data_IF_501548402954
#
_entry.id   IF_501548402954
#
_cell.length_a   1.000
_cell.length_b   1.000
_cell.length_c   1.000
_cell.angle_alpha   90.00
_cell.angle_beta   90.00
_cell.angle_gamma   90.00
#
_symmetry.space_group_name_H-M   'P 1'
#
loop_
_entity.id
_entity.type
_entity.pdbx_description
1 polymer ?
#
# COMPACT_ATOMS: atom_id res chain seq x y z
N UNK A 1 -7.34 -54.57 3.93
CA UNK A 1 -6.52 -53.18 3.92
C UNK A 1 -8.26 -52.59 3.67
N UNK A 2 -8.72 -51.61 4.40
CA UNK A 2 -9.73 -50.77 3.94
C UNK A 2 -9.11 -49.38 3.72
N UNK A 3 -8.62 -49.08 2.91
CA UNK A 3 -8.38 -47.46 2.29
C UNK A 3 -9.55 -46.54 2.55
N UNK A 4 -9.33 -45.65 3.82
CA UNK A 4 -9.86 -44.87 3.84
C UNK A 4 -10.00 -43.23 3.32
N UNK A 5 -10.34 -43.50 2.73
CA UNK A 5 -10.54 -42.09 1.43
C UNK A 5 -12.07 -41.01 1.51
N UNK A 6 -11.83 -41.13 3.02
CA UNK A 6 -12.46 -39.86 3.30
C UNK A 6 -11.89 -38.56 2.59
N UNK A 7 -13.15 -38.13 1.92
CA UNK A 7 -12.68 -36.63 1.70
C UNK A 7 -12.22 -35.84 2.68
N UNK A 8 -10.69 -35.05 2.73
CA UNK A 8 -10.68 -34.28 3.57
C UNK A 8 -11.45 -32.97 4.14
N UNK A 9 -12.04 -33.13 5.26
CA UNK A 9 -12.94 -32.15 5.92
C UNK A 9 -12.53 -30.94 5.59
N UNK A 10 -13.70 -30.05 5.13
CA UNK A 10 -14.08 -28.92 5.46
C UNK A 10 -13.56 -27.84 6.35
N UNK A 11 -12.22 -26.85 6.43
CA UNK A 11 -12.14 -26.40 7.58
C UNK A 11 -12.88 -25.19 8.42
N UNK A 12 -12.73 -25.67 9.50
CA UNK A 12 -14.05 -24.86 10.57
C UNK A 12 -13.74 -23.60 10.97
N UNK A 13 -14.33 -22.74 11.30
CA UNK A 13 -14.71 -21.46 11.24
C UNK A 13 -13.24 -21.19 12.20
N UNK A 14 -12.69 -21.80 13.33
CA UNK A 14 -11.99 -21.38 14.16
C UNK A 14 -10.62 -21.43 13.44
N UNK A 15 -10.37 -22.60 12.25
CA UNK A 15 -9.31 -22.72 11.86
C UNK A 15 -9.06 -21.63 10.54
N UNK A 16 -9.94 -20.99 10.13
CA UNK A 16 -10.40 -20.04 8.98
C UNK A 16 -9.69 -18.41 9.69
N UNK A 17 -9.96 -18.88 10.74
CA UNK A 17 -9.90 -17.32 11.65
C UNK A 17 -8.43 -17.45 12.04
N UNK A 18 -7.83 -18.63 12.22
CA UNK A 18 -6.36 -18.64 12.71
C UNK A 18 -5.59 -18.52 11.13
N UNK A 19 -6.35 -19.39 10.06
CA UNK A 19 -5.01 -18.98 8.94
C UNK A 19 -5.12 -17.77 8.59
N UNK A 20 -6.85 -16.70 8.59
CA UNK A 20 -6.87 -14.84 8.30
C UNK A 20 -5.50 -14.23 9.17
N UNK A 21 -5.41 -14.75 10.64
CA UNK A 21 -4.67 -14.15 11.50
C UNK A 21 -3.41 -14.32 10.82
N UNK A 22 -3.24 -15.47 10.74
CA UNK A 22 -1.65 -15.94 9.91
C UNK A 22 -1.00 -14.95 8.98
N UNK A 23 -1.90 -15.21 8.38
CA UNK A 23 -1.85 -14.21 6.76
C UNK A 23 -1.75 -12.47 6.91
N UNK A 24 -2.38 -12.27 7.96
CA UNK A 24 -2.42 -10.58 8.19
C UNK A 24 -1.19 -10.39 9.33
N UNK A 25 -0.96 -11.14 9.95
CA UNK A 25 0.77 -11.33 10.44
C UNK A 25 1.33 -11.27 9.00
N UNK A 26 1.55 -12.21 8.60
CA UNK A 26 2.96 -12.02 7.27
C UNK A 26 2.67 -10.71 6.90
N UNK A 27 1.72 -10.24 6.09
CA UNK A 27 1.22 -9.38 5.45
C UNK A 27 1.81 -7.74 5.61
N UNK A 28 1.34 -7.86 7.26
CA UNK A 28 1.36 -6.62 8.20
C UNK A 28 2.74 -6.51 8.82
N UNK A 29 2.96 -7.05 10.13
CA UNK A 29 3.88 -7.05 10.88
C UNK A 29 5.53 -7.51 10.56
N UNK A 30 5.47 -8.94 9.97
CA UNK A 30 6.75 -9.49 8.95
C UNK A 30 7.12 -8.75 8.11
N UNK A 31 6.28 -8.15 7.36
CA UNK A 31 6.61 -7.47 6.14
C UNK A 31 7.12 -5.78 6.80
N UNK A 32 6.90 -5.72 7.99
CA UNK A 32 6.98 -4.24 8.97
C UNK A 32 9.02 -4.35 9.17
N UNK A 33 8.77 -5.66 9.96
CA UNK A 33 10.03 -5.89 10.97
C UNK A 33 11.29 -5.92 9.49
N UNK A 34 10.91 -6.42 8.30
CA UNK A 34 11.94 -6.50 7.66
C UNK A 34 12.25 -5.08 7.19
N UNK A 35 11.36 -3.99 6.56
CA UNK A 35 11.11 -3.13 6.06
C UNK A 35 11.83 -1.82 7.73
N UNK A 36 11.81 -2.22 8.80
CA UNK A 36 12.31 -1.55 9.57
C UNK A 36 14.26 -2.08 9.80
N UNK A 37 14.14 -2.60 10.03
CA UNK A 37 15.73 -3.21 9.61
C UNK A 37 16.48 -2.50 8.08
N UNK A 38 15.76 -2.77 7.08
CA UNK A 38 16.59 -1.83 6.11
C UNK A 38 16.32 0.19 6.06
N UNK A 39 15.47 0.09 6.50
CA UNK A 39 15.17 1.57 6.80
C UNK A 39 15.89 2.38 7.71
N UNK A 40 15.93 2.09 9.04
CA UNK A 40 16.56 2.29 10.42
C UNK A 40 18.03 2.57 9.51
N UNK A 41 18.78 1.39 9.54
CA UNK A 41 19.91 1.46 8.85
C UNK A 41 20.28 2.57 8.19
N UNK A 42 19.39 3.29 7.54
CA UNK A 42 19.35 4.59 7.19
C UNK A 42 18.91 5.73 7.22
N UNK A 43 18.68 5.95 8.48
CA UNK A 43 18.38 6.66 9.57
C UNK A 43 16.57 7.40 8.59
N UNK A 44 16.12 6.38 7.96
CA UNK A 44 14.77 6.66 7.68
C UNK A 44 13.45 5.59 8.84
N UNK A 45 12.07 6.09 8.45
CA UNK A 45 11.61 5.24 8.87
C UNK A 45 10.66 4.87 7.84
N UNK A 46 10.25 3.79 8.06
CA UNK A 46 9.18 2.69 7.15
C UNK A 46 7.91 3.69 6.68
N UNK A 47 7.43 2.60 5.71
CA UNK A 47 5.79 3.84 5.61
C UNK A 47 4.51 3.79 6.79
N UNK A 48 4.74 2.49 7.31
CA UNK A 48 3.56 2.09 8.25
C UNK A 48 4.19 3.38 9.25
N UNK A 49 5.32 3.25 9.26
CA UNK A 49 6.29 4.45 10.78
C UNK A 49 5.62 6.00 10.49
N UNK A 50 5.91 6.23 9.29
CA UNK A 50 5.09 7.77 9.36
C UNK A 50 4.00 7.95 9.03
N UNK A 51 3.40 7.23 8.74
CA UNK A 51 1.71 7.31 8.92
C UNK A 51 1.32 7.29 10.53
N UNK A 52 1.86 6.37 10.97
CA UNK A 52 1.67 5.94 12.40
C UNK A 52 1.81 7.30 13.40
N UNK A 53 2.98 8.10 12.92
CA UNK A 53 3.26 9.13 13.30
C UNK A 53 2.62 10.82 13.41
N UNK A 54 1.91 10.62 11.70
CA UNK A 54 1.38 11.82 11.35
C UNK A 54 -0.07 11.23 11.96
N UNK A 55 -0.85 10.30 12.20
CA UNK A 55 -2.35 10.12 12.19
C UNK A 55 -2.47 10.20 14.10
N UNK A 56 -3.28 10.46 14.66
CA UNK A 56 -3.70 10.14 15.84
C UNK A 56 -3.85 8.94 16.54
N UNK A 57 -2.83 8.27 17.38
CA UNK A 57 -2.89 7.07 18.07
C UNK A 57 -4.08 6.22 17.54
N UNK A 58 -4.20 4.99 17.10
CA UNK A 58 -4.85 4.37 17.10
C UNK A 58 -6.17 4.56 15.63
N UNK A 59 -5.87 5.61 15.53
CA UNK A 59 -6.78 5.50 14.15
C UNK A 59 -6.77 4.87 12.94
N UNK A 60 -5.37 4.32 12.31
CA UNK A 60 -5.23 4.19 11.30
C UNK A 60 -6.05 2.83 11.00
N UNK A 61 -6.99 3.09 10.12
CA UNK A 61 -7.14 2.12 9.05
C UNK A 61 -6.94 1.51 7.65
N UNK A 62 -5.79 0.67 7.60
CA UNK A 62 -5.07 0.01 7.00
C UNK A 62 -6.30 -0.47 5.45
N UNK A 63 -6.04 -0.17 4.24
CA UNK A 63 -6.90 -0.75 3.32
C UNK A 63 -5.93 -1.43 1.91
N UNK A 64 -6.99 -2.72 1.53
CA UNK A 64 -5.64 -3.39 0.66
C UNK A 64 -4.25 -3.52 0.83
N UNK A 65 -4.84 -4.20 2.60
CA UNK A 65 -2.97 -5.22 2.85
C UNK A 65 -2.48 -6.30 2.18
N UNK A 66 -3.41 -6.76 1.76
CA UNK A 66 -3.04 -8.36 1.26
C UNK A 66 -2.94 -8.07 -0.68
N UNK A 67 -3.42 -7.11 -0.99
CA UNK A 67 -2.52 -7.34 -2.39
C UNK A 67 -1.65 -7.23 -2.85
N UNK A 68 -1.28 -8.05 -4.11
CA UNK A 68 0.40 -8.39 -4.57
C UNK A 68 0.20 -7.64 -6.24
N UNK A 69 0.86 -7.37 -6.70
CA UNK A 69 0.88 -7.32 -8.17
C UNK A 69 0.84 -8.33 -8.87
N UNK A 70 0.39 -8.24 -10.00
CA UNK A 70 0.27 -9.32 -10.96
C UNK A 70 1.18 -9.26 -12.26
N UNK A 71 2.32 -8.46 -12.36
CA UNK A 71 3.25 -8.60 -13.17
C UNK A 71 4.20 -10.45 -13.12
N UNK A 72 4.16 -10.87 -14.11
CA UNK A 72 4.66 -12.42 -14.20
C UNK A 72 6.28 -12.41 -14.97
N UNK A 73 6.44 -10.85 -16.16
CA UNK A 73 7.99 -11.06 -16.66
C UNK A 73 9.03 -10.55 -15.42
N UNK A 74 10.12 -9.98 -15.88
CA UNK A 74 11.52 -10.09 -15.71
C UNK A 74 11.73 -10.46 -13.75
N UNK A 75 11.18 -11.78 -13.68
CA UNK A 75 11.38 -12.43 -12.32
C UNK A 75 10.13 -11.66 -11.56
N UNK A 76 9.60 -11.16 -11.57
CA UNK A 76 8.63 -10.57 -11.30
C UNK A 76 7.36 -11.85 -10.00
N UNK A 77 7.60 -12.68 -11.00
CA UNK A 77 6.14 -13.40 -10.52
C UNK A 77 6.48 -14.63 -9.16
N UNK A 78 8.18 -14.54 -9.12
CA UNK A 78 8.62 -15.20 -7.94
C UNK A 78 9.08 -13.86 -6.73
N UNK A 79 8.56 -13.02 -6.59
CA UNK A 79 8.28 -11.87 -5.78
C UNK A 79 7.58 -10.98 -5.83
N UNK A 80 6.87 -11.47 -4.94
CA UNK A 80 5.41 -10.69 -4.61
C UNK A 80 4.55 -10.89 -3.56
N UNK A 81 5.47 -9.48 -3.15
CA UNK A 81 5.29 -8.69 -1.85
C UNK A 81 3.98 -8.33 -1.61
N UNK A 82 3.27 -8.43 -0.13
CA UNK A 82 1.86 -7.89 0.39
C UNK A 82 1.70 -6.24 0.25
N UNK A 83 0.85 -6.02 -0.12
CA UNK A 83 0.32 -4.32 0.19
C UNK A 83 1.65 -4.20 -1.76
N UNK A 84 1.80 -4.39 -1.85
CA UNK A 84 3.06 -3.78 -3.50
C UNK A 84 3.54 -3.14 -2.61
N UNK A 85 3.83 -1.49 -3.09
CA UNK A 85 4.87 -0.57 -2.86
C UNK A 85 4.37 0.50 -2.12
N UNK A 86 2.71 -0.02 -1.73
CA UNK A 86 2.13 1.44 -1.14
C UNK A 86 1.48 0.87 0.31
N UNK A 87 1.00 1.96 1.24
CA UNK A 87 0.46 1.65 2.32
C UNK A 87 -0.39 2.95 1.98
N UNK A 88 -1.87 2.31 2.08
CA UNK A 88 -2.96 3.04 1.92
C UNK A 88 -4.21 3.19 2.91
N UNK A 89 -4.80 3.97 3.59
CA UNK A 89 -5.64 3.95 4.18
C UNK A 89 -6.51 5.48 4.90
N UNK A 90 -7.14 5.23 6.13
CA UNK A 90 -7.72 6.30 6.44
C UNK A 90 -7.23 6.05 8.11
N UNK A 91 -7.25 7.70 8.70
CA UNK A 91 -6.93 7.87 9.78
C UNK A 91 -7.70 9.34 10.34
N UNK A 92 -7.07 9.66 11.62
CA UNK A 92 -7.36 10.93 11.96
C UNK A 92 -6.40 12.30 12.44
N UNK A 93 -6.55 13.25 11.94
CA UNK A 93 -4.87 14.30 12.20
C UNK A 93 -5.84 15.29 13.87
N UNK A 94 -5.93 15.56 14.63
CA UNK A 94 -6.20 16.42 15.54
C UNK A 94 -7.98 16.02 15.65
N UNK A 95 -8.87 14.95 15.31
CA UNK A 95 -9.82 14.06 15.77
C UNK A 95 -10.69 14.74 13.62
N UNK A 96 -9.93 14.67 13.17
CA UNK A 96 -9.82 15.07 11.58
C UNK A 96 -9.81 14.10 10.69
N UNK A 97 -10.73 13.45 9.98
CA UNK A 97 -10.86 12.79 8.80
C UNK A 97 -9.76 12.97 7.67
N UNK A 98 -9.20 12.20 7.40
CA UNK A 98 -7.85 12.10 6.63
C UNK A 98 -7.79 11.21 5.64
N UNK A 99 -7.69 10.98 4.47
CA UNK A 99 -6.93 9.44 3.77
C UNK A 99 -5.88 9.75 3.32
N UNK A 100 -4.79 8.78 3.55
CA UNK A 100 -3.37 8.34 3.50
C UNK A 100 -3.03 7.78 2.37
N UNK A 101 -1.55 8.04 1.55
CA UNK A 101 -1.23 6.76 0.78
C UNK A 101 0.55 7.03 1.17
N UNK A 102 1.61 6.10 1.69
CA UNK A 102 2.45 5.92 2.11
C UNK A 102 3.31 5.13 1.15
N UNK A 103 4.26 5.47 -0.08
CA UNK A 103 5.38 4.59 -0.60
C UNK A 103 6.36 4.49 0.40
N UNK A 104 6.54 2.63 -0.04
CA UNK A 104 7.30 1.93 0.92
C UNK A 104 8.58 1.58 -0.39
N UNK A 105 9.58 2.62 0.14
CA UNK A 105 10.68 1.87 -0.80
C UNK A 105 11.39 1.05 -0.36
N UNK A 106 11.24 0.34 0.45
CA UNK A 106 11.60 -1.39 0.85
C UNK A 106 10.99 -2.02 -0.82
N UNK A 107 9.89 -1.84 -0.54
CA UNK A 107 9.23 -2.86 -1.87
C UNK A 107 9.52 -2.35 -3.46
N UNK A 108 10.37 -2.77 -4.32
CA UNK A 108 10.65 -2.26 -5.64
C UNK A 108 11.25 -0.68 -5.70
N UNK A 109 11.70 -0.56 -4.69
CA UNK A 109 12.13 0.77 -4.96
C UNK A 109 10.97 2.26 -4.67
N UNK A 110 10.05 1.81 -3.63
CA UNK A 110 8.47 2.34 -3.64
C UNK A 110 8.12 2.42 -5.24
N UNK A 111 8.27 1.80 -6.24
CA UNK A 111 7.99 2.29 -7.82
C UNK A 111 6.54 1.78 -7.55
N UNK A 112 6.01 2.84 -8.78
CA UNK A 112 4.54 2.66 -8.82
C UNK A 112 4.26 1.31 -9.71
N UNK A 113 3.48 0.40 -9.65
CA UNK A 113 3.17 -0.37 -10.50
C UNK A 113 1.55 -0.39 -10.93
N UNK A 114 0.96 -1.51 -11.51
CA UNK A 114 -0.50 -1.14 -10.93
C UNK A 114 -1.43 -1.56 -10.45
N UNK A 115 -0.84 -2.27 -9.41
CA UNK A 115 -1.64 -2.75 -8.14
C UNK A 115 -1.34 -1.64 -7.26
N UNK A 116 0.01 -1.19 -7.34
CA UNK A 116 0.30 -0.05 -6.11
C UNK A 116 -0.57 1.32 -7.12
N UNK A 117 -0.74 1.17 -7.79
CA UNK A 117 -1.75 2.50 -8.63
C UNK A 117 -2.84 2.30 -8.43
N UNK A 118 -4.10 1.52 -8.59
CA UNK A 118 -5.37 1.06 -7.98
C UNK A 118 -5.17 1.46 -6.70
N UNK A 119 -4.30 1.04 -5.94
CA UNK A 119 -4.02 1.36 -4.23
C UNK A 119 -4.43 3.20 -4.26
N UNK A 120 -3.68 3.39 -4.52
CA UNK A 120 -3.80 5.01 -4.91
C UNK A 120 -4.94 5.89 -5.05
N UNK A 121 -5.25 5.47 -6.78
CA UNK A 121 -6.63 5.66 -7.10
C UNK A 121 -7.52 5.41 -6.42
N UNK A 122 -8.02 4.06 -5.25
CA UNK A 122 -9.21 4.02 -4.75
C UNK A 122 -9.04 4.76 -3.70
N UNK A 123 -8.00 5.15 -2.75
CA UNK A 123 -7.81 5.91 -1.60
C UNK A 123 -8.20 7.70 -1.99
N UNK A 124 -7.96 7.84 -3.31
CA UNK A 124 -8.11 9.62 -3.39
C UNK A 124 -9.20 9.27 -4.43
N UNK A 125 -10.02 8.38 -4.89
CA UNK A 125 -11.72 8.38 -4.97
C UNK A 125 -12.24 8.55 -3.88
N UNK A 126 -11.77 7.40 -2.94
CA UNK A 126 -12.62 7.74 -1.54
C UNK A 126 -12.30 9.29 -0.74
N UNK A 127 -11.24 10.17 -0.93
CA UNK A 127 -11.33 11.21 -0.26
C UNK A 127 -12.59 12.37 -1.62
N UNK A 128 -12.18 12.43 -2.59
CA UNK A 128 -13.19 12.73 -3.46
C UNK A 128 -14.62 12.96 -3.04
N UNK A 129 -15.07 11.41 -2.89
CA UNK A 129 -16.29 11.18 -2.76
C UNK A 129 -16.67 11.81 -1.20
N UNK A 130 -15.70 11.40 -0.09
CA UNK A 130 -16.26 11.97 1.49
C UNK A 130 -15.76 13.61 1.72
N UNK A 131 -15.08 13.62 0.66
CA UNK A 131 -14.63 15.25 1.13
C UNK A 131 -13.68 15.84 2.55
N UNK A 132 -12.79 14.55 2.61
CA UNK A 132 -11.60 14.90 3.33
C UNK A 132 -10.41 15.05 2.67
N UNK A 133 -9.87 15.59 3.18
CA UNK A 133 -8.19 15.87 2.69
C UNK A 133 -7.13 14.38 2.59
N UNK A 134 -6.51 14.36 1.19
CA UNK A 134 -5.48 13.62 1.03
C UNK A 134 -4.09 13.58 1.21
N UNK A 135 -3.52 12.81 1.75
CA UNK A 135 -2.03 13.22 2.19
C UNK A 135 -1.31 11.83 1.61
N UNK A 136 -0.22 12.55 0.69
CA UNK A 136 0.72 11.48 0.20
C UNK A 136 2.17 11.65 0.54
N UNK A 137 2.39 10.34 1.09
CA UNK A 137 4.12 10.50 1.68
C UNK A 137 5.30 9.71 0.86
N UNK A 138 5.88 10.46 0.37
CA UNK A 138 6.97 9.92 -1.36
C UNK A 138 7.53 9.57 -0.98
N UNK A 139 8.53 7.89 -1.23
CA UNK A 139 9.63 7.24 -1.03
C UNK A 139 9.77 6.86 -2.49
N UNK A 140 9.65 7.06 -3.97
CA UNK A 140 9.72 6.43 -5.04
C UNK A 140 10.41 6.63 -6.04
N UNK A 141 11.27 5.65 -6.36
CA UNK A 141 11.59 5.42 -7.87
C UNK A 141 10.78 6.05 -8.75
N UNK A 142 9.54 6.06 -8.66
CA UNK A 142 8.81 6.58 -9.85
C UNK A 142 7.92 4.85 -10.62
N UNK A 143 7.86 5.10 -12.00
CA UNK A 143 7.40 4.00 -12.35
C UNK A 143 7.67 2.84 -12.44
N UNK A 144 7.07 1.72 -12.32
CA UNK A 144 7.43 0.55 -12.28
C UNK A 144 8.19 0.04 -13.58
N UNK A 145 9.87 -0.39 -14.24
CA UNK A 145 9.76 -0.45 -15.60
C UNK A 145 9.49 -1.83 -15.81
N UNK A 146 9.72 -2.55 -14.86
CA UNK A 146 8.88 -4.05 -15.42
C UNK A 146 7.25 -4.07 -15.77
N UNK A 147 6.79 -3.22 -15.55
CA UNK A 147 5.15 -3.38 -16.12
C UNK A 147 4.79 -2.31 -16.92
N UNK A 148 6.13 -1.74 -17.53
CA UNK A 148 6.07 -0.83 -18.66
C UNK A 148 4.94 -0.10 -18.71
N UNK A 149 3.98 0.50 -19.97
CA UNK A 149 2.99 1.26 -20.37
C UNK A 149 1.66 1.04 -18.97
N UNK A 150 1.78 0.02 -18.40
CA UNK A 150 0.73 -0.38 -17.74
C UNK A 150 1.04 0.62 -16.28
N UNK A 151 2.33 0.80 -15.95
CA UNK A 151 2.43 2.03 -14.83
C UNK A 151 2.02 3.19 -15.40
N UNK A 152 2.97 3.60 -16.41
CA UNK A 152 2.61 4.89 -16.57
C UNK A 152 1.01 5.32 -16.74
N UNK A 153 0.52 4.68 -16.95
CA UNK A 153 -1.27 4.67 -16.97
C UNK A 153 -1.58 4.80 -16.05
N UNK A 154 -1.37 4.11 -14.84
CA UNK A 154 -1.65 4.26 -13.31
C UNK A 154 -0.96 5.97 -13.01
N UNK A 155 -0.40 6.53 -13.23
CA UNK A 155 0.34 7.53 -12.70
C UNK A 155 -1.21 8.50 -13.81
N UNK A 156 -1.24 8.43 -14.82
CA UNK A 156 -1.77 9.30 -15.60
C UNK A 156 -3.61 8.80 -14.97
N UNK A 157 -4.21 7.90 -14.70
CA UNK A 157 -5.29 8.08 -13.71
C UNK A 157 -5.30 8.70 -12.05
N UNK A 158 -3.72 8.87 -11.30
CA UNK A 158 -3.55 9.38 -10.38
C UNK A 158 -3.60 10.95 -10.31
N UNK A 159 -2.79 11.69 -11.75
CA UNK A 159 -3.00 12.85 -12.26
C UNK A 159 -4.46 13.31 -12.70
N UNK A 160 -5.27 12.54 -13.09
CA UNK A 160 -6.65 12.65 -13.18
C UNK A 160 -7.12 13.18 -12.19
N UNK A 161 -6.80 12.29 -10.89
CA UNK A 161 -7.64 13.00 -9.56
C UNK A 161 -7.32 13.78 -9.08
N UNK A 162 -5.72 14.22 -9.08
CA UNK A 162 -5.60 15.33 -8.64
C UNK A 162 -5.73 16.82 -9.20
N UNK A 163 -6.29 16.69 -10.70
CA UNK A 163 -7.00 17.56 -11.10
C UNK A 163 -8.52 17.24 -11.01
N UNK A 164 -9.18 16.37 -10.78
CA UNK A 164 -10.51 16.57 -10.11
C UNK A 164 -10.50 17.88 -8.12
N UNK A 165 -9.58 17.09 -7.73
CA UNK A 165 -9.59 17.37 -6.08
C UNK A 165 -8.81 19.00 -6.31
N UNK A 166 -8.11 19.62 -6.88
CA UNK A 166 -8.04 20.51 -6.82
C UNK A 166 -9.35 21.49 -6.89
N UNK A 167 -9.14 22.67 -5.93
CA UNK A 167 -10.41 23.11 -5.35
C UNK A 167 -11.27 22.74 -4.52
N UNK A 168 -11.13 21.01 -4.48
CA UNK A 168 -12.29 20.35 -4.03
C UNK A 168 -11.87 20.01 -2.78
N UNK A 169 -10.93 19.24 -2.34
CA UNK A 169 -10.22 18.79 -1.36
C UNK A 169 -8.77 19.56 -0.85
N UNK A 170 -7.92 18.97 -0.12
CA UNK A 170 -6.91 19.57 0.53
C UNK A 170 -6.25 17.94 0.07
N UNK A 171 -4.69 18.64 -0.80
CA UNK A 171 -3.66 17.64 -1.24
C UNK A 171 -2.59 17.96 -0.49
N UNK A 172 -1.87 16.70 -0.09
CA UNK A 172 -0.74 17.63 0.60
C UNK A 172 0.19 16.95 0.42
N UNK A 173 1.21 16.84 0.11
CA UNK A 173 2.05 15.95 -0.61
C UNK A 173 3.57 16.21 0.45
N UNK A 174 3.89 15.09 0.84
CA UNK A 174 5.12 15.00 1.74
C UNK A 174 6.22 13.94 1.32
N UNK A 175 7.69 14.89 1.39
CA UNK A 175 8.57 14.01 0.49
C UNK A 175 9.56 13.81 1.41
N UNK A 176 9.77 12.35 1.44
CA UNK A 176 10.38 11.17 2.78
C UNK A 176 11.86 10.97 2.07
N UNK A 177 11.86 10.99 0.95
CA UNK A 177 12.70 10.34 -0.29
C UNK A 177 13.08 10.45 -1.42
N UNK A 178 13.58 10.04 -2.31
CA UNK A 178 13.90 10.23 -4.00
C UNK A 178 12.18 10.33 -3.89
N UNK A 179 11.79 10.92 -4.77
CA UNK A 179 10.37 11.09 -5.45
C UNK A 179 10.87 11.83 -7.51
N UNK A 180 10.48 10.77 -7.52
CA UNK A 180 11.04 10.42 -9.01
C UNK A 180 9.98 10.20 -10.19
N UNK A 181 10.07 11.31 -11.47
CA UNK A 181 8.96 11.10 -12.29
C UNK A 181 8.01 11.50 -12.07
N UNK A 182 7.23 10.81 -12.18
CA UNK A 182 5.38 11.21 -11.91
C UNK A 182 5.08 11.12 -10.21
N UNK A 183 5.93 10.52 -9.50
CA UNK A 183 5.80 10.45 -8.25
C UNK A 183 6.49 11.75 -7.26
N UNK A 184 6.65 12.64 -7.83
CA UNK A 184 6.19 14.13 -7.54
C UNK A 184 5.05 14.83 -7.64
#
# INVERSE_FOLDING_TARGET
>A
MKDDTSPPSSPTTAERIADFKSKLHEAVTASEELAQAKQHAKGKLTARERITLLLDTGSFVELDEFVRHRSQGFGMADKRPYGDSVVTGLGTIHGRQVAVFSQDFTIFGGSLGEVAGEKIVKIMDFALETKVPIIGILDSGGARIQEGVVALGKYGEIFRRNTLASGVIPQISIVCGPAAGGAV
#
